data_IF_048310041367
#
_entry.id   IF_048310041367
#
_cell.length_a   1.000
_cell.length_b   1.000
_cell.length_c   1.000
_cell.angle_alpha   90.00
_cell.angle_beta   90.00
_cell.angle_gamma   90.00
#
_symmetry.space_group_name_H-M   'P 1'
#
loop_
_entity.id
_entity.type
_entity.pdbx_description
1 polymer ?
#
# COMPACT_ATOMS: atom_id res chain seq x y z
N UNK A 1 53.85 -8.95 -0.58
CA UNK A 1 52.72 -10.05 -0.05
C UNK A 1 51.48 -9.52 0.44
N UNK A 2 50.49 -10.06 0.22
CA UNK A 2 49.21 -10.26 0.12
C UNK A 2 48.51 -9.13 0.40
N UNK A 3 47.62 -8.09 0.50
CA UNK A 3 46.13 -7.79 0.70
C UNK A 3 45.24 -8.67 0.46
N UNK A 4 44.02 -8.94 1.03
CA UNK A 4 42.94 -9.38 0.82
C UNK A 4 41.72 -8.53 1.02
N UNK A 5 41.15 -8.35 0.12
CA UNK A 5 39.66 -7.98 0.41
C UNK A 5 38.57 -9.06 -0.57
N UNK A 6 37.67 -8.76 0.09
CA UNK A 6 36.47 -9.81 0.00
C UNK A 6 35.81 -9.30 -0.24
N UNK A 7 35.70 -9.83 -2.48
CA UNK A 7 34.67 -10.17 -3.00
C UNK A 7 33.26 -11.02 -2.72
N UNK A 8 32.33 -10.04 -2.73
CA UNK A 8 30.60 -9.91 -2.68
C UNK A 8 30.69 -11.06 -4.15
N UNK A 9 29.60 -12.49 -3.26
CA UNK A 9 29.47 -13.40 -4.13
C UNK A 9 27.62 -12.75 -4.66
N UNK A 10 27.62 -12.27 -5.68
CA UNK A 10 25.73 -12.08 -5.95
C UNK A 10 25.49 -13.45 -6.15
N UNK A 11 24.45 -13.89 -5.46
CA UNK A 11 23.40 -15.30 -6.28
C UNK A 11 22.59 -14.89 -7.24
N UNK A 12 22.74 -15.08 -8.67
CA UNK A 12 21.14 -15.53 -9.30
C UNK A 12 20.34 -16.47 -9.07
N UNK A 13 19.29 -15.94 -8.69
CA UNK A 13 18.00 -16.79 -8.33
C UNK A 13 17.45 -16.82 -9.97
N UNK A 14 17.69 -18.02 -10.70
CA UNK A 14 16.74 -18.10 -12.15
C UNK A 14 15.41 -18.52 -11.52
N UNK A 15 14.25 -17.89 -11.77
CA UNK A 15 13.06 -18.13 -12.22
C UNK A 15 12.44 -18.83 -13.37
N UNK A 16 11.86 -20.03 -13.67
CA UNK A 16 11.83 -20.88 -14.38
C UNK A 16 10.41 -20.58 -14.64
N UNK A 17 9.43 -19.95 -15.49
CA UNK A 17 8.01 -20.02 -15.88
C UNK A 17 7.94 -21.02 -16.89
N UNK A 18 7.54 -22.39 -15.77
CA UNK A 18 6.79 -23.09 -16.93
C UNK A 18 4.98 -23.03 -16.98
N UNK A 19 5.10 -22.68 -18.59
CA UNK A 19 3.65 -22.07 -18.25
C UNK A 19 3.19 -23.76 -19.54
N UNK A 20 2.40 -24.30 -18.64
CA UNK A 20 1.77 -25.88 -19.62
C UNK A 20 0.50 -25.48 -20.47
N UNK A 21 0.87 -25.30 -21.41
CA UNK A 21 -0.33 -25.72 -22.71
C UNK A 21 0.07 -26.41 -23.14
N UNK A 22 -0.83 -27.41 -23.07
CA UNK A 22 -0.71 -29.01 -24.27
C UNK A 22 -1.42 -28.42 -25.43
N UNK A 23 -1.19 -28.76 -26.55
CA UNK A 23 -1.16 -29.11 -27.54
C UNK A 23 -0.52 -29.56 -28.74
N UNK A 24 -0.94 -30.53 -28.93
CA UNK A 24 -0.17 -31.94 -29.90
C UNK A 24 0.15 -30.94 -31.15
N UNK A 25 0.80 -30.95 -31.65
CA UNK A 25 1.36 -31.51 -33.03
C UNK A 25 3.48 -31.49 -33.33
N UNK A 26 3.30 -32.49 -33.88
CA UNK A 26 4.80 -32.99 -34.02
C UNK A 26 5.52 -32.37 -35.18
N UNK A 27 6.64 -31.93 -35.33
CA UNK A 27 7.56 -31.84 -36.53
C UNK A 27 9.20 -31.66 -36.19
N UNK A 28 9.79 -32.25 -36.48
CA UNK A 28 10.85 -32.23 -36.41
C UNK A 28 11.99 -30.67 -36.37
N UNK A 29 13.46 -30.63 -35.42
CA UNK A 29 14.35 -30.18 -36.52
C UNK A 29 15.16 -29.35 -35.67
N UNK A 30 16.21 -29.26 -35.16
CA UNK A 30 16.92 -27.88 -34.95
C UNK A 30 16.92 -26.67 -34.24
N UNK A 31 17.86 -26.93 -33.31
CA UNK A 31 18.62 -25.83 -32.20
C UNK A 31 19.65 -24.73 -33.52
N UNK A 32 19.03 -23.47 -33.02
CA UNK A 32 19.62 -22.37 -33.36
C UNK A 32 19.91 -21.34 -32.33
N UNK A 33 20.84 -21.34 -31.59
CA UNK A 33 21.49 -20.70 -30.35
C UNK A 33 21.87 -19.17 -30.83
N UNK A 34 21.36 -18.12 -30.84
CA UNK A 34 21.51 -16.71 -31.30
C UNK A 34 21.76 -16.10 -29.71
N UNK A 35 23.28 -15.55 -29.60
CA UNK A 35 23.64 -15.08 -28.71
C UNK A 35 23.85 -13.38 -29.36
N UNK A 36 22.74 -12.18 -28.78
CA UNK A 36 23.07 -10.89 -28.75
C UNK A 36 22.86 -10.03 -27.83
N UNK A 37 24.34 -9.61 -27.69
CA UNK A 37 25.30 -8.58 -27.02
C UNK A 37 25.05 -7.22 -26.99
N UNK A 38 24.88 -6.71 -25.86
CA UNK A 38 24.76 -5.14 -25.61
C UNK A 38 25.70 -4.60 -25.88
N UNK A 39 25.99 -3.67 -26.94
CA UNK A 39 26.79 -2.19 -26.69
C UNK A 39 25.67 -0.81 -27.30
N UNK A 40 25.78 0.32 -26.32
CA UNK A 40 25.33 1.53 -26.78
C UNK A 40 25.55 2.21 -27.87
N UNK A 41 24.96 2.86 -28.01
CA UNK A 41 24.66 4.83 -28.30
C UNK A 41 24.07 5.25 -29.36
N UNK A 42 22.97 5.79 -29.29
CA UNK A 42 22.88 6.97 -30.26
C UNK A 42 21.30 7.45 -30.53
N UNK A 43 20.86 8.75 -29.61
CA UNK A 43 19.87 9.65 -30.36
C UNK A 43 19.87 9.79 -31.61
N UNK A 44 18.67 10.43 -32.44
CA UNK A 44 18.03 11.63 -32.52
C UNK A 44 16.91 11.71 -32.91
N UNK A 45 15.68 12.12 -32.40
CA UNK A 45 14.94 13.28 -33.45
C UNK A 45 13.48 12.66 -34.07
N UNK A 46 12.54 13.60 -33.27
CA UNK A 46 11.05 14.44 -33.62
C UNK A 46 10.41 13.27 -35.07
N UNK A 47 9.16 13.18 -34.51
CA UNK A 47 7.68 13.47 -35.00
C UNK A 47 6.82 12.11 -35.78
N UNK A 48 5.53 12.93 -35.95
CA UNK A 48 4.91 11.88 -35.31
C UNK A 48 3.63 11.25 -35.30
N UNK A 49 2.72 11.20 -34.72
CA UNK A 49 0.86 10.36 -35.26
C UNK A 49 0.86 9.01 -35.06
N UNK A 50 0.16 8.55 -34.10
CA UNK A 50 -0.36 7.43 -34.32
C UNK A 50 -1.41 7.06 -33.20
N UNK A 51 -2.23 6.89 -34.05
CA UNK A 51 -3.87 7.14 -33.35
C UNK A 51 -4.28 5.57 -32.64
N UNK A 52 -4.69 5.12 -31.69
CA UNK A 52 -5.16 3.52 -31.21
C UNK A 52 -6.63 3.55 -32.01
N UNK A 53 -6.58 2.58 -32.85
CA UNK A 53 -8.05 2.05 -33.30
C UNK A 53 -8.34 0.96 -32.35
N UNK A 54 -9.18 0.86 -31.27
CA UNK A 54 -9.62 -0.24 -30.54
C UNK A 54 -10.37 -1.19 -31.45
N UNK A 55 -10.43 -2.56 -31.53
CA UNK A 55 -10.84 -3.23 -32.43
C UNK A 55 -11.81 -4.14 -31.10
N UNK A 56 -13.26 -4.14 -30.66
CA UNK A 56 -14.16 -5.62 -30.53
C UNK A 56 -14.03 -6.35 -31.88
N UNK A 57 -14.07 -8.16 -31.25
CA UNK A 57 -14.90 -8.62 -31.80
C UNK A 57 -14.32 -10.06 -30.48
N UNK A 58 -15.23 -10.83 -30.35
CA UNK A 58 -16.90 -11.35 -30.48
C UNK A 58 -16.65 -13.00 -29.67
N UNK A 59 -18.73 -12.67 -29.68
CA UNK A 59 -18.76 -14.10 -29.34
C UNK A 59 -18.52 -15.29 -29.90
N UNK A 60 -18.36 -16.32 -29.51
CA UNK A 60 -19.19 -17.37 -30.31
C UNK A 60 -18.93 -18.75 -28.93
N UNK A 61 -20.63 -19.52 -28.47
CA UNK A 61 -20.47 -20.04 -27.90
C UNK A 61 -20.71 -21.82 -28.60
N UNK A 62 -19.94 -22.90 -27.64
CA UNK A 62 -20.86 -23.95 -28.39
C UNK A 62 -20.48 -25.25 -27.51
N UNK A 63 -21.72 -25.90 -27.66
CA UNK A 63 -22.63 -26.78 -26.72
C UNK A 63 -22.51 -27.91 -27.76
N UNK A 64 -21.85 -29.44 -27.06
CA UNK A 64 -22.21 -30.28 -27.52
C UNK A 64 -21.57 -31.74 -26.20
N UNK A 65 -22.75 -32.68 -25.39
CA UNK A 65 -23.39 -33.36 -25.11
C UNK A 65 -22.52 -34.91 -25.28
N UNK A 66 -22.79 -35.25 -24.01
CA UNK A 66 -22.06 -36.75 -23.75
C UNK A 66 -22.37 -37.76 -24.83
N UNK A 67 -21.54 -39.34 -24.79
CA UNK A 67 -22.57 -39.97 -24.29
C UNK A 67 -21.57 -41.16 -23.01
N UNK A 68 -22.41 -41.78 -22.51
CA UNK A 68 -22.27 -42.87 -21.57
C UNK A 68 -22.08 -44.20 -22.22
N UNK A 69 -21.24 -45.07 -21.67
CA UNK A 69 -21.26 -46.22 -21.23
C UNK A 69 -20.02 -46.96 -20.40
N UNK A 70 -20.79 -48.34 -19.48
CA UNK A 70 -19.31 -49.24 -18.56
C UNK A 70 -18.96 -49.54 -19.77
N UNK A 71 -17.82 -50.81 -19.19
CA UNK A 71 -17.97 -52.04 -17.73
C UNK A 71 -16.71 -52.90 -17.71
N UNK A 72 -16.12 -52.38 -17.00
CA UNK A 72 -14.82 -53.98 -16.13
C UNK A 72 -13.46 -54.12 -16.34
N UNK A 73 -12.95 -54.39 -14.90
CA UNK A 73 -12.14 -54.87 -14.42
C UNK A 73 -10.61 -55.52 -15.30
N UNK A 74 -9.55 -54.68 -14.44
CA UNK A 74 -8.62 -56.30 -13.97
C UNK A 74 -7.53 -55.37 -13.29
N UNK A 75 -7.05 -55.29 -12.04
CA UNK A 75 -6.33 -56.23 -11.53
C UNK A 75 -5.15 -56.15 -12.07
N UNK A 76 -4.09 -56.01 -10.88
CA UNK A 76 -2.88 -56.02 -10.17
C UNK A 76 -1.64 -54.57 -10.88
N UNK A 77 -0.91 -54.00 -9.90
CA UNK A 77 0.03 -54.69 -9.43
C UNK A 77 0.83 -53.62 -8.53
N UNK A 78 1.64 -53.76 -7.40
CA UNK A 78 2.39 -53.21 -6.91
C UNK A 78 3.45 -52.47 -6.95
N UNK A 79 4.30 -51.15 -7.24
CA UNK A 79 5.61 -51.03 -6.64
C UNK A 79 5.55 -49.51 -6.44
N UNK A 80 6.49 -49.41 -5.52
CA UNK A 80 5.98 -48.11 -4.28
C UNK A 80 7.15 -46.62 -5.17
N UNK A 81 7.10 -45.69 -5.37
CA UNK A 81 8.15 -44.42 -4.69
C UNK A 81 7.13 -43.22 -4.45
N UNK A 82 7.16 -42.34 -3.64
CA UNK A 82 6.16 -41.54 -3.71
C UNK A 82 7.30 -40.43 -2.94
N UNK A 83 7.90 -39.80 -3.19
CA UNK A 83 8.68 -38.49 -2.68
C UNK A 83 7.92 -38.38 -1.76
N UNK A 84 7.92 -37.56 -0.55
CA UNK A 84 7.62 -37.08 0.93
C UNK A 84 7.43 -35.43 0.34
N UNK A 85 6.42 -35.20 -0.01
CA UNK A 85 5.95 -33.91 -0.57
C UNK A 85 5.95 -33.17 0.96
N UNK A 86 6.25 -32.14 1.30
CA UNK A 86 5.80 -31.93 2.67
C UNK A 86 4.77 -31.24 3.57
N UNK A 87 4.16 -31.75 3.85
CA UNK A 87 2.59 -31.41 4.65
C UNK A 87 2.53 -30.20 5.35
N UNK A 88 2.07 -29.55 5.18
CA UNK A 88 2.00 -28.12 6.63
C UNK A 88 1.72 -28.46 7.66
N UNK A 89 2.29 -28.57 8.35
CA UNK A 89 2.29 -29.36 10.15
C UNK A 89 0.94 -28.92 10.62
N UNK A 90 0.01 -29.87 10.56
CA UNK A 90 -1.57 -29.97 11.18
C UNK A 90 -0.74 -29.53 12.95
N UNK A 91 -1.15 -28.19 13.18
CA UNK A 91 -1.45 -27.92 14.72
C UNK A 91 -1.81 -29.23 15.95
N UNK A 92 -1.32 -29.43 16.04
CA UNK A 92 -1.25 -30.70 17.63
C UNK A 92 -2.43 -29.98 18.71
N UNK A 93 -3.30 -30.65 19.06
CA UNK A 93 -3.78 -30.44 19.63
C UNK A 93 -3.04 -29.69 21.23
N UNK A 94 -1.77 -29.48 21.28
CA UNK A 94 -1.39 -28.84 22.29
C UNK A 94 -1.52 -27.02 22.54
N UNK A 95 -1.05 -27.10 21.02
CA UNK A 95 -0.60 -25.37 20.62
C UNK A 95 -1.96 -24.76 20.78
N UNK A 96 -3.23 -25.16 20.60
CA UNK A 96 -4.38 -25.07 21.00
C UNK A 96 -4.93 -24.23 21.75
N UNK A 97 -4.00 -24.64 23.17
CA UNK A 97 -4.49 -24.42 24.49
C UNK A 97 -3.51 -23.36 25.25
N UNK A 98 -2.73 -23.16 24.09
CA UNK A 98 -1.78 -21.86 25.09
C UNK A 98 -1.92 -20.66 24.29
N UNK A 99 -2.72 -20.83 23.58
CA UNK A 99 -3.31 -19.34 22.02
C UNK A 99 -4.35 -18.98 23.56
N UNK A 100 -5.37 -19.69 24.06
CA UNK A 100 -6.30 -19.43 24.81
C UNK A 100 -5.99 -18.41 26.17
N UNK A 101 -4.65 -18.22 26.53
CA UNK A 101 -4.44 -17.50 27.65
C UNK A 101 -3.69 -15.81 27.22
N UNK A 102 -3.30 -15.86 25.67
CA UNK A 102 -2.89 -14.77 25.38
C UNK A 102 -3.43 -13.98 24.91
N UNK A 103 -3.43 -12.56 25.62
CA UNK A 103 -4.80 -11.48 24.93
C UNK A 103 -3.43 -10.96 23.63
N UNK A 104 -4.77 -10.33 22.82
CA UNK A 104 -4.54 -9.69 21.72
C UNK A 104 -4.18 -7.75 21.94
N UNK A 105 -2.81 -8.29 21.31
CA UNK A 105 -2.67 -6.28 21.47
C UNK A 105 -2.34 -5.38 20.65
N UNK A 106 -2.21 -5.92 19.37
CA UNK A 106 -2.80 -5.16 18.26
C UNK A 106 -3.66 -5.86 17.01
N UNK A 107 -4.52 -5.13 16.25
CA UNK A 107 -4.88 -5.67 14.92
C UNK A 107 -4.13 -4.94 13.66
N UNK A 108 -3.63 -5.22 13.24
CA UNK A 108 -3.03 -4.53 11.99
C UNK A 108 -3.80 -4.55 10.68
N UNK A 109 -3.69 -3.59 9.80
CA UNK A 109 -4.79 -3.68 8.83
C UNK A 109 -4.20 -3.02 7.48
N UNK A 110 -3.11 -2.39 7.86
CA UNK A 110 -1.80 -1.91 7.00
C UNK A 110 -1.16 -3.11 6.29
N UNK A 111 -1.31 -3.03 5.32
CA UNK A 111 -0.39 -4.41 5.00
C UNK A 111 -1.11 -5.52 4.96
N UNK A 112 -2.57 -5.97 5.06
CA UNK A 112 -3.16 -6.73 4.94
C UNK A 112 -3.73 -7.40 6.65
N UNK A 113 -5.05 -7.71 6.77
CA UNK A 113 -5.17 -8.27 8.56
C UNK A 113 -4.00 -9.27 8.85
N UNK A 114 -3.34 -8.83 9.66
CA UNK A 114 -2.72 -9.44 10.35
C UNK A 114 -3.35 -8.97 12.08
N UNK A 115 -3.53 -9.98 13.45
CA UNK A 115 -3.82 -9.86 14.74
C UNK A 115 -1.92 -10.66 15.52
N UNK A 116 -2.18 -9.29 16.23
CA UNK A 116 -0.61 -9.47 17.46
C UNK A 116 -1.29 -10.14 18.80
N UNK A 117 -0.86 -11.08 19.22
CA UNK A 117 -0.83 -11.51 20.52
C UNK A 117 0.23 -11.33 21.33
N UNK A 118 -0.04 -11.33 22.56
CA UNK A 118 0.58 -10.82 23.95
C UNK A 118 2.04 -12.03 23.69
N UNK A 119 3.34 -11.40 23.58
CA UNK A 119 4.24 -12.88 23.59
C UNK A 119 4.92 -12.67 22.19
N UNK A 120 4.77 -11.90 20.69
CA UNK A 120 4.69 -11.72 19.47
C UNK A 120 4.81 -12.49 18.62
N UNK A 121 3.75 -13.68 18.90
CA UNK A 121 2.52 -14.18 18.43
C UNK A 121 1.95 -13.82 16.66
N UNK A 122 1.71 -13.97 15.44
CA UNK A 122 1.02 -13.58 14.39
C UNK A 122 0.06 -14.30 14.06
N UNK A 123 -1.08 -13.79 14.32
CA UNK A 123 -2.23 -14.57 13.29
C UNK A 123 -2.46 -13.63 12.16
N UNK A 124 -2.01 -14.43 10.83
CA UNK A 124 -2.39 -14.62 9.43
C UNK A 124 -3.59 -15.16 8.60
N UNK A 125 -3.16 -16.33 9.24
CA UNK A 125 -4.40 -17.07 8.35
C UNK A 125 -5.75 -17.31 9.29
N UNK A 126 -6.38 -16.00 8.75
CA UNK A 126 -7.98 -16.02 9.18
C UNK A 126 -9.26 -16.32 7.75
N UNK A 127 -9.94 -17.23 8.10
CA UNK A 127 -11.07 -17.06 7.11
C UNK A 127 -11.34 -15.59 6.79
N UNK A 128 -11.40 -15.92 5.56
CA UNK A 128 -11.84 -14.28 4.66
C UNK A 128 -13.48 -13.77 5.53
N UNK A 129 -14.34 -14.45 5.92
CA UNK A 129 -15.67 -13.58 6.49
C UNK A 129 -14.80 -13.24 7.77
N UNK A 130 -14.13 -14.01 8.32
CA UNK A 130 -13.22 -13.59 10.04
C UNK A 130 -12.67 -12.23 9.67
N UNK A 131 -12.31 -12.17 8.49
CA UNK A 131 -11.02 -11.00 8.23
C UNK A 131 -12.12 -9.63 7.92
N UNK A 132 -12.78 -10.13 7.29
CA UNK A 132 -13.75 -9.15 6.77
C UNK A 132 -14.80 -8.20 7.44
N UNK A 133 -15.26 -9.05 8.70
CA UNK A 133 -15.48 -8.57 9.82
C UNK A 133 -14.48 -7.29 10.99
N UNK A 134 -13.49 -8.49 10.95
CA UNK A 134 -12.45 -7.44 12.14
C UNK A 134 -11.96 -5.80 11.06
N UNK A 135 -11.96 -6.67 9.85
CA UNK A 135 -11.33 -5.22 9.09
C UNK A 135 -12.32 -4.11 9.03
N UNK A 136 -13.83 -4.44 9.09
CA UNK A 136 -14.87 -3.42 8.86
C UNK A 136 -14.95 -3.03 10.42
N UNK A 137 -14.80 -3.67 11.56
CA UNK A 137 -14.86 -3.12 12.90
C UNK A 137 -13.79 -2.30 13.09
N UNK A 138 -12.38 -2.35 12.64
CA UNK A 138 -11.13 -1.55 12.49
C UNK A 138 -11.31 -0.35 11.88
N UNK A 139 -12.13 -0.24 10.58
CA UNK A 139 -12.04 1.22 10.49
C UNK A 139 -13.45 1.89 10.46
N UNK A 140 -14.83 1.17 10.88
CA UNK A 140 -15.67 1.72 11.56
C UNK A 140 -16.07 2.30 12.91
N UNK A 141 -14.90 2.17 13.57
CA UNK A 141 -15.19 2.12 14.86
C UNK A 141 -15.83 1.15 15.89
N UNK A 142 -17.13 1.80 15.83
CA UNK A 142 -18.52 1.32 16.53
C UNK A 142 -19.74 1.25 16.01
N UNK A 143 -19.93 0.66 14.96
CA UNK A 143 -20.96 0.51 14.08
C UNK A 143 -22.25 -0.26 14.85
N UNK A 144 -23.14 0.04 14.44
CA UNK A 144 -24.61 -0.92 14.79
C UNK A 144 -24.22 -2.06 14.10
N UNK A 145 -25.02 -3.06 14.97
CA UNK A 145 -25.32 -4.94 14.12
C UNK A 145 -25.60 -4.71 12.76
N UNK A 146 -26.61 -4.16 12.92
CA UNK A 146 -27.70 -3.92 11.02
C UNK A 146 -26.72 -3.39 9.86
N UNK A 147 -25.49 -2.06 10.78
CA UNK A 147 -25.06 -1.50 9.48
C UNK A 147 -23.86 -2.60 9.44
N UNK A 148 -23.04 -2.86 10.29
CA UNK A 148 -22.17 -4.45 10.06
C UNK A 148 -22.60 -5.42 9.11
N UNK A 149 -23.94 -5.51 9.20
CA UNK A 149 -24.68 -6.70 8.47
C UNK A 149 -24.63 -6.15 6.69
N UNK A 150 -25.35 -4.85 6.88
CA UNK A 150 -25.26 -4.56 5.07
C UNK A 150 -24.32 -4.48 4.69
N UNK A 151 -23.16 -4.13 5.75
CA UNK A 151 -21.67 -3.51 4.40
C UNK A 151 -20.75 -5.00 4.12
N UNK A 152 -21.51 -6.01 5.48
CA UNK A 152 -20.71 -7.48 4.98
C UNK A 152 -21.67 -8.02 3.75
N UNK A 153 -22.75 -8.16 3.75
CA UNK A 153 -23.31 -9.14 3.06
C UNK A 153 -25.48 -8.19 2.50
N UNK A 154 -24.50 -7.20 1.24
CA UNK A 154 -25.21 -6.09 0.66
C UNK A 154 -26.01 -6.68 -0.31
N UNK A 155 -25.99 -8.16 -0.53
CA UNK A 155 -26.52 -8.79 -1.97
C UNK A 155 -27.83 -9.73 -0.89
N UNK A 156 -28.14 -9.72 0.06
CA UNK A 156 -29.26 -10.37 0.60
C UNK A 156 -29.98 -10.04 1.86
N UNK A 157 -31.15 -10.11 1.63
CA UNK A 157 -32.45 -9.78 2.87
C UNK A 157 -31.31 -9.39 4.40
N UNK A 158 -32.17 -8.73 5.01
CA UNK A 158 -31.80 -7.89 6.46
C UNK A 158 -31.84 -9.52 7.28
N UNK A 159 -32.52 -9.79 6.87
CA UNK A 159 -32.79 -11.37 8.33
C UNK A 159 -31.84 -12.10 7.97
N UNK A 160 -31.13 -12.46 6.98
CA UNK A 160 -30.36 -13.26 6.39
C UNK A 160 -29.09 -12.67 6.64
N UNK A 161 -28.92 -11.50 6.46
CA UNK A 161 -27.42 -10.77 6.74
C UNK A 161 -26.97 -10.82 8.05
N UNK A 162 -28.31 -10.41 9.35
CA UNK A 162 -27.90 -10.67 10.84
C UNK A 162 -27.74 -12.18 10.86
N UNK A 163 -28.42 -12.89 10.40
CA UNK A 163 -28.50 -14.26 10.82
C UNK A 163 -26.72 -14.73 10.13
N UNK A 164 -26.46 -14.05 9.36
CA UNK A 164 -24.86 -14.45 8.80
C UNK A 164 -23.92 -13.54 9.94
N UNK A 165 -24.42 -12.71 10.54
CA UNK A 165 -23.64 -11.62 10.87
C UNK A 165 -23.29 -12.43 12.47
N UNK A 166 -24.60 -12.95 13.28
CA UNK A 166 -24.39 -14.28 14.22
C UNK A 166 -23.21 -14.56 14.43
N UNK A 167 -23.59 -15.93 13.35
CA UNK A 167 -22.52 -16.56 12.76
C UNK A 167 -21.31 -16.44 12.68
N UNK A 168 -21.08 -15.35 12.27
CA UNK A 168 -19.51 -14.87 12.02
C UNK A 168 -19.14 -14.27 13.32
N UNK A 169 -19.54 -13.30 14.31
CA UNK A 169 -19.24 -12.87 15.38
C UNK A 169 -18.94 -14.37 16.21
N UNK A 170 -19.67 -15.19 15.99
CA UNK A 170 -19.44 -16.67 16.99
C UNK A 170 -17.84 -16.99 16.62
N UNK A 171 -17.62 -17.09 15.67
CA UNK A 171 -16.90 -17.45 15.41
C UNK A 171 -15.44 -16.70 15.56
N UNK A 172 -15.66 -15.61 15.45
CA UNK A 172 -14.69 -14.47 15.82
C UNK A 172 -14.29 -14.47 16.97
N UNK A 173 -15.22 -14.71 17.82
CA UNK A 173 -15.26 -14.66 20.12
C UNK A 173 -14.65 -16.04 19.65
N UNK A 174 -14.62 -17.02 19.16
CA UNK A 174 -13.84 -18.27 19.72
C UNK A 174 -12.61 -18.17 18.78
N UNK A 175 -11.93 -17.67 17.67
CA UNK A 175 -11.05 -17.55 17.40
C UNK A 175 -10.07 -16.53 17.51
N UNK A 176 -10.53 -15.74 18.14
CA UNK A 176 -9.80 -14.22 18.16
C UNK A 176 -10.60 -13.93 19.70
N UNK A 177 -10.91 -14.05 21.27
CA UNK A 177 -11.28 -13.79 22.19
C UNK A 177 -10.74 -12.64 22.39
N UNK A 178 -11.81 -11.76 22.78
CA UNK A 178 -11.13 -10.83 23.73
C UNK A 178 -10.89 -9.25 22.53
N UNK A 179 -11.01 -9.68 21.29
CA UNK A 179 -10.64 -8.89 20.14
C UNK A 179 -11.83 -7.70 19.76
N UNK A 180 -13.35 -8.07 20.68
CA UNK A 180 -14.76 -7.27 19.94
C UNK A 180 -15.56 -7.01 21.17
N UNK A 181 -15.27 -6.26 21.28
CA UNK A 181 -16.52 -5.88 22.31
C UNK A 181 -17.76 -5.61 21.72
N UNK A 182 -19.11 -6.05 22.64
CA UNK A 182 -20.55 -5.90 22.43
C UNK A 182 -20.92 -5.60 23.56
N UNK A 183 -21.34 -4.02 23.14
CA UNK A 183 -22.15 -3.31 24.06
C UNK A 183 -23.21 -1.79 24.01
N UNK A 184 -24.26 -2.31 24.26
CA UNK A 184 -25.54 -1.38 23.75
C UNK A 184 -26.02 -1.31 21.98
N UNK A 185 -25.86 -2.56 21.47
CA UNK A 185 -26.05 -3.23 20.53
C UNK A 185 -24.92 -2.51 19.48
N UNK A 186 -23.97 -2.01 19.99
CA UNK A 186 -23.28 -2.19 18.74
C UNK A 186 -21.86 -2.56 18.85
N UNK A 187 -21.10 -3.08 17.78
CA UNK A 187 -19.89 -3.35 17.73
C UNK A 187 -18.90 -2.78 17.43
N UNK A 188 -17.38 -2.86 18.23
CA UNK A 188 -16.61 -2.34 18.51
C UNK A 188 -15.51 -3.26 18.71
N UNK A 189 -14.07 -2.90 17.86
CA UNK A 189 -12.50 -3.72 18.52
C UNK A 189 -12.69 -2.86 19.91
N UNK A 190 -12.09 -3.87 20.67
CA UNK A 190 -12.07 -3.62 22.27
C UNK A 190 -11.16 -2.59 22.87
N UNK A 191 -11.41 -1.96 23.30
CA UNK A 191 -10.10 -0.52 24.27
C UNK A 191 -9.23 -1.22 24.47
N UNK A 192 -8.62 -2.27 24.32
CA UNK A 192 -7.56 -3.19 24.92
C UNK A 192 -6.35 -3.79 23.64
N UNK A 193 -7.57 -3.36 22.11
CA UNK A 193 -6.37 -3.43 21.39
C UNK A 193 -5.84 -2.18 20.73
N UNK A 194 -4.56 -1.98 19.96
CA UNK A 194 -4.31 -1.26 18.99
C UNK A 194 -4.60 -1.57 17.39
N UNK A 195 -5.11 -0.04 17.03
CA UNK A 195 -5.68 -0.56 15.72
C UNK A 195 -4.00 0.68 14.84
N UNK A 196 -3.28 -0.15 14.07
CA UNK A 196 -2.78 0.58 13.44
C UNK A 196 -3.28 1.90 12.32
N UNK A 197 -4.74 1.44 11.86
CA UNK A 197 -5.13 2.80 11.29
C UNK A 197 -5.29 3.59 12.15
N UNK A 198 -6.14 3.32 13.53
CA UNK A 198 -6.53 4.44 14.53
C UNK A 198 -5.04 5.12 15.31
N UNK A 199 -4.02 4.52 15.45
CA UNK A 199 -3.11 5.25 15.25
C UNK A 199 -2.49 6.01 14.37
N UNK A 200 -2.54 5.96 13.32
CA UNK A 200 -2.24 6.95 11.59
C UNK A 200 -3.36 7.96 12.08
N UNK A 201 -4.47 7.51 11.90
CA UNK A 201 -5.82 8.78 12.49
C UNK A 201 -5.52 9.91 13.83
N UNK A 202 -5.09 9.33 14.90
CA UNK A 202 -5.03 10.11 15.62
C UNK A 202 -3.60 10.92 15.82
N UNK A 203 -2.23 10.33 14.90
CA UNK A 203 -0.98 10.99 14.38
C UNK A 203 -1.46 12.25 13.82
N UNK A 204 -2.65 12.10 12.79
CA UNK A 204 -2.60 12.87 11.70
C UNK A 204 -3.77 13.85 12.28
N UNK A 205 -4.68 13.54 12.59
CA UNK A 205 -5.31 14.56 13.75
C UNK A 205 -4.35 15.25 14.48
N UNK A 206 -3.56 14.74 15.21
CA UNK A 206 -2.59 15.38 15.91
C UNK A 206 -1.86 16.52 15.25
N UNK A 207 -1.15 16.24 13.77
CA UNK A 207 -0.48 16.90 13.02
C UNK A 207 -1.26 18.38 12.64
N UNK A 208 -2.31 17.54 12.00
CA UNK A 208 -2.90 18.86 11.96
C UNK A 208 -3.87 19.93 13.07
N UNK A 209 -3.90 20.00 14.09
CA UNK A 209 -4.56 20.52 15.17
C UNK A 209 -3.31 21.40 15.74
N UNK A 210 -3.43 22.88 15.40
CA UNK A 210 -3.01 24.19 15.74
C UNK A 210 -1.96 23.79 16.75
N UNK A 211 -2.89 23.23 17.98
CA UNK A 211 -2.86 23.53 19.48
C UNK A 211 -1.68 22.40 19.38
N UNK A 212 -1.30 21.42 18.90
CA UNK A 212 -0.42 20.32 19.30
C UNK A 212 1.11 20.84 18.44
N UNK A 213 2.16 20.56 20.02
CA UNK A 213 3.17 21.09 19.49
C UNK A 213 3.77 20.29 18.71
N UNK A 214 4.93 20.22 18.04
CA UNK A 214 5.30 19.38 17.23
C UNK A 214 6.21 18.42 17.74
N UNK A 215 6.77 18.55 18.49
CA UNK A 215 7.57 17.15 19.52
C UNK A 215 6.52 16.04 20.13
N UNK A 216 5.24 16.66 20.40
CA UNK A 216 4.40 15.55 20.10
C UNK A 216 3.94 14.75 18.69
N UNK A 217 3.71 15.65 17.88
CA UNK A 217 3.70 14.81 16.44
C UNK A 217 4.62 13.78 16.02
N UNK A 218 4.73 12.96 17.00
CA UNK A 218 5.44 11.60 16.33
C UNK A 218 5.21 10.92 15.90
N UNK A 219 5.82 10.47 13.87
CA UNK A 219 5.12 9.76 13.70
C UNK A 219 4.97 8.42 13.56
N UNK A 220 4.20 7.54 13.26
CA UNK A 220 3.63 6.03 13.20
C UNK A 220 5.12 5.54 12.66
N UNK A 221 5.15 3.90 13.09
CA UNK A 221 6.28 3.56 12.57
C UNK A 221 6.03 3.27 10.99
N UNK A 222 7.01 1.57 11.21
CA UNK A 222 6.64 1.39 9.66
C UNK A 222 6.13 0.97 8.43
N UNK A 223 4.93 1.17 9.06
CA UNK A 223 3.85 0.44 8.88
C UNK A 223 2.79 2.01 7.97
N UNK A 224 3.90 3.29 8.41
CA UNK A 224 3.05 4.54 7.61
C UNK A 224 2.84 4.76 5.85
N UNK A 225 3.78 3.66 5.65
CA UNK A 225 3.88 3.37 4.24
C UNK A 225 3.16 2.27 3.38
N UNK A 226 2.66 1.32 4.28
CA UNK A 226 1.71 0.54 3.94
C UNK A 226 0.40 0.70 3.14
N UNK A 227 -0.03 -0.04 2.18
CA UNK A 227 -1.11 -0.01 1.47
C UNK A 227 -2.45 -0.38 2.70
N UNK A 228 -3.48 -0.03 2.65
CA UNK A 228 -4.77 -0.64 3.68
C UNK A 228 -5.18 -1.89 2.85
N UNK A 229 -5.32 -2.77 3.69
CA UNK A 229 -5.84 -4.24 3.16
C UNK A 229 -5.54 -4.75 1.64
N UNK A 230 -4.18 -4.84 1.09
CA UNK A 230 -4.20 -4.58 -0.27
C UNK A 230 -5.24 -5.63 -0.86
N UNK A 231 -5.29 -5.75 -2.12
CA UNK A 231 -5.88 -6.94 -2.51
C UNK A 231 -7.75 -6.66 -2.64
N UNK A 232 -8.29 -6.05 -1.78
CA UNK A 232 -9.61 -5.74 -1.13
C UNK A 232 -10.12 -4.54 -2.03
N UNK A 233 -11.33 -4.99 -2.98
CA UNK A 233 -12.11 -4.22 -3.32
C UNK A 233 -13.91 -3.74 -3.25
N UNK A 234 -13.82 -4.08 -1.35
CA UNK A 234 -14.92 -3.65 -1.37
C UNK A 234 -15.58 -1.97 -1.14
N UNK A 235 -16.11 -1.43 -1.63
CA UNK A 235 -16.40 -0.27 -1.41
C UNK A 235 -16.27 0.62 -0.19
N UNK A 236 -16.32 0.21 0.89
CA UNK A 236 -16.26 0.70 2.26
C UNK A 236 -14.22 0.49 2.28
N UNK A 237 -14.25 -0.06 1.90
CA UNK A 237 -12.59 -0.34 2.38
C UNK A 237 -11.69 0.76 1.02
N UNK A 238 -12.50 0.68 -0.38
CA UNK A 238 -11.94 2.10 -0.82
C UNK A 238 -12.14 3.50 -0.65
N UNK A 239 -13.21 3.73 -0.05
CA UNK A 239 -13.41 4.80 0.25
C UNK A 239 -12.79 5.03 1.60
N UNK A 240 -12.58 4.35 2.62
CA UNK A 240 -11.38 4.31 3.74
C UNK A 240 -9.71 4.57 3.25
N UNK A 241 -9.26 3.89 1.76
CA UNK A 241 -8.15 4.09 2.12
C UNK A 241 -8.14 5.87 1.36
N UNK A 242 -8.63 6.25 0.14
CA UNK A 242 -8.75 7.12 0.08
C UNK A 242 -8.59 8.71 1.28
N UNK A 243 -9.73 8.29 1.82
CA UNK A 243 -9.73 9.20 3.32
C UNK A 243 -8.66 8.95 3.86
N UNK A 244 -8.14 8.14 4.61
CA UNK A 244 -6.52 7.79 5.07
C UNK A 244 -5.58 8.45 4.38
N UNK A 245 -5.48 8.21 3.09
CA UNK A 245 -4.77 8.59 1.75
C UNK A 245 -4.31 10.73 1.79
N UNK A 246 -5.82 10.81 2.05
CA UNK A 246 -5.82 12.70 1.92
C UNK A 246 -5.56 13.04 3.32
N UNK A 247 -6.02 12.34 4.43
CA UNK A 247 -5.83 12.42 5.35
C UNK A 247 -4.15 12.69 5.85
N UNK A 248 -3.66 11.59 5.46
CA UNK A 248 -2.36 11.49 5.88
C UNK A 248 -1.34 12.53 4.43
N UNK A 249 -1.58 12.67 3.54
CA UNK A 249 -0.83 14.11 2.93
C UNK A 249 -1.03 15.54 3.67
N UNK A 250 -2.58 15.95 4.07
CA UNK A 250 -2.62 16.99 4.56
C UNK A 250 -1.91 16.92 5.81
N UNK A 251 -1.77 15.87 6.83
CA UNK A 251 -1.17 16.05 7.83
C UNK A 251 0.27 16.33 7.58
N UNK A 252 0.79 16.06 7.03
CA UNK A 252 2.38 15.76 6.11
C UNK A 252 2.63 17.01 5.95
N UNK A 253 2.10 17.83 5.07
CA UNK A 253 1.84 19.73 4.69
C UNK A 253 1.82 20.30 5.67
N UNK A 254 0.60 19.88 6.98
CA UNK A 254 0.78 20.78 7.84
C UNK A 254 2.21 20.71 8.81
N UNK A 255 2.31 19.49 9.05
CA UNK A 255 3.48 19.05 9.67
C UNK A 255 5.05 19.57 9.10
N UNK A 256 4.76 19.76 7.87
CA UNK A 256 6.00 20.44 7.08
C UNK A 256 6.14 21.46 7.30
N UNK A 257 4.91 22.54 7.39
CA UNK A 257 4.98 24.10 7.82
C UNK A 257 5.03 24.59 9.47
N UNK A 258 4.27 23.33 10.38
CA UNK A 258 4.73 23.60 11.13
C UNK A 258 6.37 23.51 11.77
N UNK A 259 7.34 22.61 11.36
CA UNK A 259 8.54 22.22 11.65
C UNK A 259 9.40 23.24 10.94
N UNK A 260 8.90 24.20 9.57
CA UNK A 260 9.38 25.24 9.32
C UNK A 260 9.48 26.32 10.11
N UNK A 261 8.12 26.47 10.49
CA UNK A 261 7.98 27.56 11.91
C UNK A 261 9.31 27.48 13.07
N UNK A 262 9.14 25.92 13.25
CA UNK A 262 10.12 25.55 14.84
C UNK A 262 11.69 25.65 14.48
N UNK A 263 11.95 25.99 13.11
CA UNK A 263 13.61 25.86 12.59
C UNK A 263 14.11 24.59 12.43
N UNK A 264 13.21 23.84 12.64
CA UNK A 264 13.67 22.39 12.22
C UNK A 264 13.09 21.85 10.71
N UNK A 265 14.14 22.49 9.44
CA UNK A 265 13.83 22.85 8.14
C UNK A 265 14.35 21.71 7.69
N UNK A 266 15.49 20.46 8.49
CA UNK A 266 15.43 19.26 8.05
C UNK A 266 14.46 18.15 8.11
N UNK A 267 13.71 18.22 9.25
CA UNK A 267 12.38 17.39 9.18
C UNK A 267 11.18 17.63 8.43
N UNK A 268 10.84 19.36 8.32
CA UNK A 268 10.31 20.02 7.45
C UNK A 268 10.41 19.31 6.44
N UNK A 269 11.47 19.15 5.36
CA UNK A 269 11.79 18.67 3.80
C UNK A 269 11.54 17.70 3.92
N UNK A 270 11.75 16.60 4.91
CA UNK A 270 11.39 15.24 4.84
C UNK A 270 10.03 15.13 4.98
N UNK A 271 9.21 15.45 5.68
CA UNK A 271 7.81 15.47 5.93
C UNK A 271 7.24 16.37 4.58
N UNK A 272 7.63 17.08 3.82
CA UNK A 272 6.82 17.78 2.90
C UNK A 272 7.52 16.66 1.72
N UNK A 273 8.78 16.13 1.32
CA UNK A 273 8.96 14.57 0.73
C UNK A 273 8.17 13.91 0.56
N UNK A 274 7.72 13.40 2.26
CA UNK A 274 6.71 12.44 2.16
C UNK A 274 5.31 12.57 1.75
N UNK A 275 4.89 14.32 1.80
CA UNK A 275 3.68 14.25 0.81
C UNK A 275 3.76 14.27 -0.40
N UNK A 276 4.91 14.27 -1.09
CA UNK A 276 5.38 14.52 -2.36
C UNK A 276 4.72 13.02 -2.85
N UNK A 277 5.77 11.89 -2.24
CA UNK A 277 5.29 10.92 -2.29
C UNK A 277 4.33 9.95 -2.38
N UNK A 278 3.53 10.42 -1.66
CA UNK A 278 1.97 10.33 -1.67
C UNK A 278 0.69 10.78 -2.40
N UNK A 279 1.31 11.95 -3.20
CA UNK A 279 0.61 12.98 -3.96
C UNK A 279 1.85 13.86 -4.35
N UNK A 280 2.20 12.79 -5.56
CA UNK A 280 3.29 13.74 -6.65
C UNK A 280 2.90 14.82 -7.41
N UNK A 281 1.68 15.14 -7.52
CA UNK A 281 1.26 16.33 -8.67
C UNK A 281 0.29 17.14 -7.65
N UNK A 282 0.34 16.93 -6.30
CA UNK A 282 -0.02 17.55 -5.16
C UNK A 282 0.54 19.16 -4.50
N UNK A 283 0.34 19.72 -5.49
CA UNK A 283 0.37 21.06 -5.35
C UNK A 283 1.14 21.67 -4.23
N UNK A 284 0.01 21.49 -3.39
CA UNK A 284 0.28 22.12 -1.69
C UNK A 284 1.34 21.42 -1.02
N UNK A 285 2.02 19.99 -1.36
CA UNK A 285 3.23 19.34 -1.09
C UNK A 285 4.13 20.03 -1.75
N UNK A 286 4.41 20.41 -2.84
CA UNK A 286 5.55 21.21 -3.78
C UNK A 286 5.60 22.24 -2.67
N UNK A 287 4.82 23.08 -2.98
CA UNK A 287 4.58 24.31 -2.22
C UNK A 287 5.53 24.42 -0.49
N UNK A 288 4.85 23.22 0.29
CA UNK A 288 5.64 23.25 1.50
C UNK A 288 7.27 22.76 1.16
N UNK A 289 7.80 22.02 0.46
CA UNK A 289 9.05 22.28 0.21
C UNK A 289 9.61 23.16 -0.22
N UNK A 290 9.30 23.59 -0.73
CA UNK A 290 9.62 25.24 -2.00
C UNK A 290 9.86 26.44 -0.32
N UNK A 291 9.01 26.51 0.66
CA UNK A 291 8.77 27.01 1.44
C UNK A 291 9.83 26.32 2.68
N UNK A 292 10.13 25.35 3.57
CA UNK A 292 11.05 25.01 4.11
C UNK A 292 12.63 24.90 3.27
N UNK A 293 12.75 25.03 2.29
CA UNK A 293 14.06 25.42 1.90
C UNK A 293 14.22 27.07 1.89
N UNK A 294 13.19 27.82 1.41
CA UNK A 294 13.14 28.77 1.32
C UNK A 294 13.29 30.02 2.86
N UNK A 295 12.87 29.44 3.89
CA UNK A 295 13.12 29.65 5.44
C UNK A 295 14.14 29.03 5.89
N UNK A 296 15.06 28.27 5.50
CA UNK A 296 16.47 27.62 5.71
C UNK A 296 17.30 28.21 5.33
N UNK A 297 16.97 29.39 4.23
CA UNK A 297 18.26 29.77 3.18
C UNK A 297 18.15 29.45 2.11
N UNK A 298 18.45 28.06 2.18
CA UNK A 298 18.07 27.71 0.71
C UNK A 298 17.44 27.95 -0.80
N UNK A 299 18.13 29.02 -0.74
CA UNK A 299 17.24 29.86 -1.82
C UNK A 299 17.47 28.49 -3.33
N UNK A 300 18.19 28.52 -3.34
CA UNK A 300 18.59 27.36 -4.84
C UNK A 300 18.06 26.33 -4.83
N UNK A 301 17.80 25.42 -3.63
CA UNK A 301 16.93 24.39 -3.50
C UNK A 301 15.69 24.41 -3.56
N UNK A 302 15.22 25.25 -3.13
CA UNK A 302 13.61 25.99 -3.72
C UNK A 302 13.46 26.26 -4.80
N UNK A 303 14.30 26.92 -5.75
CA UNK A 303 14.08 26.89 -7.06
C UNK A 303 14.28 25.92 -7.97
N UNK A 304 15.18 24.74 -7.54
CA UNK A 304 15.29 23.34 -7.94
C UNK A 304 14.06 22.61 -7.65
N UNK A 305 13.54 22.95 -6.77
CA UNK A 305 12.54 22.19 -6.33
C UNK A 305 11.18 22.49 -7.38
N UNK A 306 10.86 24.00 -7.14
CA UNK A 306 9.82 24.75 -7.82
C UNK A 306 10.22 24.30 -9.54
N UNK A 307 11.38 24.29 -10.14
CA UNK A 307 11.98 24.43 -11.57
C UNK A 307 11.28 22.47 -12.03
N UNK A 308 11.14 21.79 -11.50
CA UNK A 308 11.16 19.91 -10.94
C UNK A 308 9.59 19.96 -11.32
N UNK A 309 9.01 20.48 -9.88
CA UNK A 309 7.48 19.97 -10.34
C UNK A 309 6.80 20.92 -11.69
N UNK A 310 7.54 21.99 -11.82
CA UNK A 310 6.77 22.58 -13.31
C UNK A 310 7.01 21.65 -14.16
N UNK A 311 8.23 21.49 -14.97
CA UNK A 311 8.53 20.10 -15.83
C UNK A 311 7.73 19.06 -15.39
N UNK A 312 7.56 18.54 -14.10
CA UNK A 312 6.52 17.52 -14.17
C UNK A 312 4.96 17.74 -14.27
N UNK A 313 4.72 18.68 -14.10
CA UNK A 313 2.88 18.93 -13.83
C UNK A 313 2.62 19.43 -15.56
N UNK A 314 4.09 19.95 -16.35
CA UNK A 314 3.56 20.00 -17.56
C UNK A 314 3.52 18.68 -18.55
N UNK A 315 4.62 17.83 -17.98
CA UNK A 315 4.72 16.57 -18.83
C UNK A 315 3.21 15.10 -18.48
N UNK A 316 2.74 15.82 -17.25
CA UNK A 316 1.71 14.86 -16.41
C UNK A 316 0.48 15.53 -17.38
N UNK A 317 0.38 16.89 -16.90
CA UNK A 317 -1.11 17.41 -16.92
C UNK A 317 -1.50 18.56 -18.17
N UNK A 318 0.40 19.34 -18.07
CA UNK A 318 0.31 20.44 -19.45
C UNK A 318 -0.55 21.10 -18.62
N UNK A 319 -0.52 21.66 -17.55
CA UNK A 319 -0.66 22.73 -16.98
C UNK A 319 0.69 23.41 -16.03
N UNK A 320 0.28 24.20 -15.87
CA UNK A 320 1.73 25.74 -15.24
C UNK A 320 0.95 25.41 -13.65
N UNK A 321 2.19 25.40 -12.86
CA UNK A 321 1.85 26.46 -11.07
C UNK A 321 0.76 26.82 -10.71
N UNK A 322 0.20 26.63 -10.04
CA UNK A 322 -0.73 28.21 -9.13
C UNK A 322 -0.11 29.21 -9.09
N UNK A 323 -1.09 30.75 -9.15
CA UNK A 323 -0.45 31.82 -9.07
C UNK A 323 0.29 32.11 -7.07
N UNK A 324 -0.58 30.62 -6.82
CA UNK A 324 0.80 30.90 -5.38
C UNK A 324 2.09 30.25 -4.92
N UNK A 325 2.01 29.44 -6.14
CA UNK A 325 3.41 28.79 -6.26
C UNK A 325 4.53 29.94 -6.97
N UNK A 326 3.56 30.72 -8.24
CA UNK A 326 4.80 31.69 -8.81
C UNK A 326 4.74 33.13 -8.23
N UNK A 327 3.72 33.23 -7.33
CA UNK A 327 4.50 34.17 -5.80
C UNK A 327 5.10 34.21 -5.03
N UNK A 328 5.21 32.72 -4.63
CA UNK A 328 6.03 32.44 -3.74
C UNK A 328 8.10 32.64 -4.23
N UNK A 329 7.51 32.34 -5.53
CA UNK A 329 8.86 31.92 -6.07
C UNK A 329 9.39 33.56 -6.55
N UNK A 330 8.61 34.23 -7.16
CA UNK A 330 8.80 35.79 -7.26
C UNK A 330 9.70 36.72 -6.34
N UNK A 331 8.76 36.09 -5.26
CA UNK A 331 9.65 36.41 -3.76
C UNK A 331 10.93 36.01 -3.43
N UNK A 332 11.13 35.11 -3.41
CA UNK A 332 12.95 34.17 -3.66
C UNK A 332 13.76 34.92 -4.66
N UNK A 333 13.25 34.89 -5.55
CA UNK A 333 13.89 35.97 -6.91
C UNK A 333 14.30 37.04 -6.53
N UNK A 334 13.66 38.08 -6.14
CA UNK A 334 13.37 39.78 -5.72
C UNK A 334 14.37 39.96 -4.48
N UNK A 335 14.04 38.76 -3.88
CA UNK A 335 14.93 39.35 -1.99
C UNK A 335 16.63 38.62 -2.76
N UNK A 336 16.86 37.81 -3.84
CA UNK A 336 18.17 37.01 -3.95
C UNK A 336 18.87 38.93 -4.79
N UNK A 337 17.98 39.61 -5.74
CA UNK A 337 18.49 40.56 -6.46
C UNK A 337 18.76 41.73 -6.18
N UNK A 338 17.89 41.72 -4.82
CA UNK A 338 18.43 42.73 -3.50
C UNK A 338 19.81 42.41 -2.76
N UNK A 339 20.25 41.54 -2.36
CA UNK A 339 21.22 40.71 -1.79
C UNK A 339 22.03 40.93 -2.54
N UNK A 340 22.55 41.23 -3.85
CA UNK A 340 23.90 41.37 -4.71
C UNK A 340 24.17 42.77 -5.03
N UNK A 341 25.60 42.66 -3.89
CA UNK A 341 25.77 44.42 -4.04
C UNK A 341 25.82 45.20 -5.43
N UNK A 342 25.46 46.21 -5.83
CA UNK A 342 25.71 46.93 -6.75
C UNK A 342 27.58 46.64 -7.49
N UNK A 343 27.83 46.07 -8.23
CA UNK A 343 28.95 45.71 -8.72
C UNK A 343 29.44 47.55 -8.87
N UNK A 344 30.75 47.78 -7.93
CA UNK A 344 31.16 48.54 -7.77
C UNK A 344 31.85 49.48 -9.19
N UNK A 345 31.38 50.32 -9.87
CA UNK A 345 31.86 50.81 -11.36
C UNK A 345 33.72 50.75 -11.49
N UNK A 346 34.18 50.00 -11.97
CA UNK A 346 35.76 49.98 -12.24
C UNK A 346 35.84 50.88 -13.04
N UNK A 347 36.53 52.23 -12.28
CA UNK A 347 36.94 53.44 -12.83
C UNK A 347 38.38 52.98 -13.30
#
# INVERSE_FOLDING_TARGET
>A
MSVDSPTHSARILTFESVSQRGGRFGSAGSRLTMTLSVDQVGAPAHGPSGRYLAVEQGIVSETAALPSSSTRRTAGTADPERRTVDRPQRMSRSGQQDIACQSITRLALVDGVVVHLEGGLLITDLPLGVQRFVALLGLAGRPGRSTVAGYLWPEVPEEVAQRSLRTTLWRVQRCLPGLVDSSGGALAVSSRVSVDVHELTDWACSAIDPHTPVDECIRPGCWFYGDLLPGWYEDWVLLERERLHQLCMHALETLSAKLTRAGRYGEAVDAAHEAIRLGPLRESAHRALIQAHAEEGNTGEALLAYERFTDQLAEELGLAPSVQIEALVRELTYARTIRRPAASPRG
#
